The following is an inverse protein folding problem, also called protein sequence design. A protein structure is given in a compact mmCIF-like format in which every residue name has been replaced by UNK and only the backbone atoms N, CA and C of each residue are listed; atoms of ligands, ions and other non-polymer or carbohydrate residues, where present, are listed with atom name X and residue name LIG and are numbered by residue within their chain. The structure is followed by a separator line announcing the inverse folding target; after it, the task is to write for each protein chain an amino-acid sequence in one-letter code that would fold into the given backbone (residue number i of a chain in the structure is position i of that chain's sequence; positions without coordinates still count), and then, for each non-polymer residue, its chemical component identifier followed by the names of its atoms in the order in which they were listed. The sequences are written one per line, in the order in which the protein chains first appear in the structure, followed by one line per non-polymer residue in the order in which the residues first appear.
data_IF_288428832907
#
_entry.id   IF_288428832907
#
_cell.length_a   1.000
_cell.length_b   1.000
_cell.length_c   1.000
_cell.angle_alpha   90.00
_cell.angle_beta   90.00
_cell.angle_gamma   90.00
#
_symmetry.space_group_name_H-M   'P 1'
#
loop_
_entity.id
_entity.type
_entity.pdbx_description
1 polymer ?
#
# COMPACT_ATOMS: atom_id res chain seq x y z
N UNK A 1 7.56 7.23 26.66
CA UNK A 1 8.46 7.08 25.70
C UNK A 1 7.38 6.38 24.99
N UNK A 2 6.53 7.03 23.75
CA UNK A 2 5.42 6.20 23.04
C UNK A 2 6.27 5.45 22.13
N UNK A 3 6.13 4.35 22.13
CA UNK A 3 6.72 3.28 20.86
C UNK A 3 6.13 3.62 19.57
N UNK A 4 6.70 3.63 18.50
CA UNK A 4 6.62 3.96 17.34
C UNK A 4 6.89 2.81 15.89
N UNK A 5 6.07 2.96 15.24
CA UNK A 5 6.31 2.13 13.88
C UNK A 5 5.94 2.44 12.85
N UNK A 6 6.36 1.87 11.55
CA UNK A 6 6.52 2.37 10.12
C UNK A 6 5.57 1.55 9.17
N UNK A 7 4.81 1.69 8.33
CA UNK A 7 4.57 0.63 7.28
C UNK A 7 4.80 1.71 6.19
N UNK A 8 5.15 1.37 5.19
CA UNK A 8 5.21 2.15 3.92
C UNK A 8 4.24 1.01 2.94
N UNK A 9 3.08 1.64 2.53
CA UNK A 9 2.09 0.92 2.14
C UNK A 9 1.85 1.26 0.44
N UNK A 10 1.25 0.84 -0.35
CA UNK A 10 0.90 1.12 -2.03
C UNK A 10 -0.69 0.92 -2.05
N UNK A 11 -1.02 1.72 -2.74
CA UNK A 11 -2.42 1.40 -3.12
C UNK A 11 -2.63 1.48 -4.46
N UNK A 12 -2.82 0.13 -5.24
CA UNK A 12 -2.93 -0.08 -6.43
C UNK A 12 -4.56 -0.48 -7.18
N UNK A 13 -4.45 -0.03 -8.21
CA UNK A 13 -5.66 -0.27 -8.94
C UNK A 13 -6.10 -1.05 -10.00
N UNK A 14 -6.77 -2.29 -10.10
CA UNK A 14 -7.14 -3.08 -11.22
C UNK A 14 -7.48 -1.96 -12.58
N UNK A 15 -6.65 -2.22 -13.57
CA UNK A 15 -6.87 -1.43 -14.69
C UNK A 15 -8.60 -2.12 -15.34
N UNK A 16 -9.16 -3.10 -14.97
CA UNK A 16 -10.37 -3.82 -15.17
C UNK A 16 -11.35 -3.25 -15.02
N UNK A 17 -11.89 -4.42 -13.57
CA UNK A 17 -12.57 -3.57 -12.26
C UNK A 17 -12.75 -2.84 -11.61
N UNK A 18 -11.34 -1.66 -11.79
CA UNK A 18 -11.44 -0.88 -10.84
C UNK A 18 -10.93 -1.27 -8.90
N UNK A 19 -10.93 -2.28 -8.82
CA UNK A 19 -10.94 -3.10 -7.31
C UNK A 19 -9.86 -2.02 -6.86
N UNK A 20 -9.41 -1.89 -5.51
CA UNK A 20 -8.34 -1.04 -5.25
C UNK A 20 -7.52 -2.22 -3.87
N UNK A 21 -6.21 -2.31 -4.07
CA UNK A 21 -5.66 -2.93 -3.31
C UNK A 21 -4.60 -2.40 -2.53
N UNK A 22 -4.19 -2.77 -1.18
CA UNK A 22 -3.02 -2.39 -0.63
C UNK A 22 -1.89 -3.65 -0.08
N UNK A 23 -0.67 -2.87 -0.49
CA UNK A 23 0.62 -4.11 -0.30
C UNK A 23 1.60 -3.11 -0.16
N UNK A 24 2.25 -3.85 0.74
CA UNK A 24 3.89 -3.58 1.31
C UNK A 24 4.55 -2.80 -0.10
N UNK A 25 4.95 -1.45 -0.05
CA UNK A 25 5.77 -0.75 -1.57
C UNK A 25 6.84 -1.17 -1.88
N UNK A 26 7.47 -2.31 -1.25
CA UNK A 26 8.61 -3.24 -1.75
C UNK A 26 8.05 -3.98 -2.77
N UNK A 27 7.60 -4.40 -2.89
CA UNK A 27 6.62 -5.90 -3.82
C UNK A 27 6.06 -4.59 -4.67
N UNK A 28 5.70 -3.73 -4.47
CA UNK A 28 4.99 -2.86 -5.59
C UNK A 28 6.18 -2.27 -6.49
N UNK A 29 6.89 -1.45 -5.77
CA UNK A 29 7.45 -0.74 -6.65
C UNK A 29 8.84 -1.61 -6.98
N UNK A 30 9.39 -2.21 -6.01
CA UNK A 30 10.96 -2.69 -6.58
C UNK A 30 10.86 -3.78 -6.94
N UNK A 31 9.87 -5.01 -6.99
CA UNK A 31 9.82 -6.33 -7.95
C UNK A 31 8.51 -5.76 -9.14
N UNK A 32 7.73 -5.16 -8.82
CA UNK A 32 7.24 -4.89 -10.30
C UNK A 32 6.28 -5.72 -10.92
N UNK A 33 5.70 -6.59 -9.74
CA UNK A 33 5.44 -8.00 -10.20
C UNK A 33 3.61 -7.94 -11.00
N UNK A 34 3.55 -8.47 -11.85
CA UNK A 34 2.33 -8.57 -12.14
C UNK A 34 1.20 -9.55 -11.02
N UNK A 35 0.50 -9.67 -10.18
CA UNK A 35 -0.53 -9.87 -9.93
C UNK A 35 -2.05 -10.27 -10.96
N UNK A 36 -2.76 -11.26 -10.00
CA UNK A 36 -4.25 -11.40 -10.54
C UNK A 36 -5.20 -10.74 -10.15
N UNK A 37 -5.96 -9.97 -10.06
CA UNK A 37 -7.53 -9.35 -9.94
C UNK A 37 -8.18 -10.71 -9.19
N UNK A 38 -8.29 -10.97 -8.06
CA UNK A 38 -9.06 -11.59 -7.31
C UNK A 38 -10.65 -11.60 -7.48
N UNK A 39 -11.28 -10.50 -8.17
CA UNK A 39 -12.30 -10.15 -7.92
C UNK A 39 -12.78 -9.91 -10.30
N UNK A 40 -11.55 -9.88 -11.09
CA UNK A 40 -12.36 -10.08 -12.63
C UNK A 40 -11.20 -11.27 -13.07
N UNK A 41 -9.90 -11.77 -12.82
CA UNK A 41 -9.28 -12.59 -12.72
C UNK A 41 -8.33 -11.84 -13.94
N UNK A 42 -8.67 -10.43 -14.09
CA UNK A 42 -7.38 -10.05 -15.03
C UNK A 42 -5.83 -9.48 -14.52
N UNK A 43 -4.44 -9.79 -14.86
CA UNK A 43 -3.20 -9.98 -14.51
C UNK A 43 -2.93 -8.69 -15.07
N UNK A 44 -2.56 -8.31 -14.21
CA UNK A 44 -1.85 -6.67 -14.50
C UNK A 44 -0.13 -6.53 -13.52
N UNK A 45 0.62 -5.35 -14.16
CA UNK A 45 1.30 -4.73 -13.28
C UNK A 45 0.89 -4.25 -12.28
N UNK A 46 1.20 -4.65 -11.14
CA UNK A 46 1.48 -3.58 -9.85
C UNK A 46 2.13 -1.95 -9.86
N UNK A 47 3.15 -2.22 -10.27
CA UNK A 47 3.67 -0.48 -10.04
C UNK A 47 3.08 0.42 -11.21
N UNK A 48 2.78 -0.06 -12.57
CA UNK A 48 1.97 0.47 -13.35
C UNK A 48 0.80 1.28 -13.22
N UNK A 49 -0.08 1.05 -12.50
CA UNK A 49 -1.27 0.84 -12.08
C UNK A 49 -1.53 1.41 -10.44
N UNK A 50 0.08 1.94 -10.23
CA UNK A 50 -0.28 2.48 -8.35
C UNK A 50 -0.43 3.65 -8.44
N UNK A 51 -1.58 3.69 -7.55
CA UNK A 51 -2.12 5.36 -7.38
C UNK A 51 -1.99 6.22 -6.45
N UNK A 52 -1.48 5.22 -5.39
CA UNK A 52 -0.46 6.28 -4.21
C UNK A 52 0.45 5.42 -3.67
N UNK A 53 1.63 5.81 -2.95
CA UNK A 53 2.39 5.12 -2.12
C UNK A 53 2.18 6.29 -0.71
N UNK A 54 2.14 5.66 0.52
CA UNK A 54 2.06 6.03 1.70
C UNK A 54 2.54 5.80 2.70
N UNK A 55 3.32 6.80 3.52
CA UNK A 55 3.98 6.16 5.26
C UNK A 55 3.10 6.54 6.04
N UNK A 56 2.53 4.93 6.45
CA UNK A 56 2.01 5.05 7.67
C UNK A 56 2.51 5.52 9.07
N UNK A 57 2.26 6.35 10.20
CA UNK A 57 3.07 5.65 11.28
C UNK A 57 2.11 5.62 12.21
N UNK A 58 1.98 4.25 12.95
CA UNK A 58 1.63 3.71 14.30
C UNK A 58 2.25 3.96 15.82
N UNK A 59 1.28 4.76 16.45
CA UNK A 59 1.89 5.15 17.84
C UNK A 59 1.10 4.40 18.95
N UNK A 60 1.98 3.43 19.57
CA UNK A 60 1.65 2.53 20.71
C UNK A 60 1.05 3.22 21.53
N UNK A 61 -0.58 3.26 22.15
CA UNK A 61 -1.02 3.58 23.68
C UNK A 61 -1.36 2.66 24.10
N UNK A 62 -1.62 2.87 25.97
CA UNK A 62 -2.00 2.17 26.55
C UNK A 62 -2.84 0.76 26.45
N UNK A 63 -3.94 1.13 25.50
CA UNK A 63 -4.81 0.14 25.35
C UNK A 63 -4.92 0.19 23.69
N UNK A 64 -4.34 0.31 22.70
CA UNK A 64 -4.28 0.60 21.21
C UNK A 64 -3.32 0.97 20.09
N UNK A 65 -3.47 1.53 19.27
CA UNK A 65 -2.73 1.89 18.49
C UNK A 65 -3.62 3.05 17.67
N UNK A 66 -2.91 4.56 17.52
CA UNK A 66 -2.89 4.99 16.80
C UNK A 66 -2.58 5.25 15.48
N UNK A 67 -2.76 5.60 13.96
CA UNK A 67 -2.95 4.98 12.96
C UNK A 67 -2.71 6.49 11.95
N UNK A 68 -1.63 7.12 11.42
CA UNK A 68 -1.86 8.73 10.90
C UNK A 68 -1.14 7.87 9.76
N UNK A 69 -1.38 9.12 8.50
CA UNK A 69 -0.42 9.17 7.15
C UNK A 69 0.91 10.30 7.41
N UNK A 70 1.72 9.80 7.32
CA UNK A 70 3.08 11.02 7.74
C UNK A 70 2.83 11.43 6.44
N UNK A 71 3.10 10.86 5.31
CA UNK A 71 3.30 11.63 3.96
C UNK A 71 3.39 10.55 2.94
N UNK A 72 2.48 11.59 1.66
CA UNK A 72 2.63 10.79 0.54
C UNK A 72 4.48 10.80 0.01
N UNK A 73 4.71 9.40 -0.56
CA UNK A 73 5.29 8.98 -1.15
C UNK A 73 5.68 9.21 -2.34
N UNK A 74 6.24 10.28 -3.53
CA UNK A 74 6.40 10.17 -4.41
C UNK A 74 7.84 9.95 -5.01
N UNK A 75 7.98 9.06 -6.06
CA UNK A 75 8.91 8.85 -7.20
C UNK A 75 9.51 10.18 -7.40
#
# INVERSE_FOLDING_TARGET
MSEEAYLDVSIIRCPNCRKLYIDSSWYVIDMESDIQCGECGEVFNTRKNLLKRILLKFTFIKNGVNVEIVREITD
#
